data_IF_827937707035
#
_entry.id   IF_827937707035
#
_cell.length_a   1.000
_cell.length_b   1.000
_cell.length_c   1.000
_cell.angle_alpha   90.00
_cell.angle_beta   90.00
_cell.angle_gamma   90.00
#
_symmetry.space_group_name_H-M   'P 1'
#
loop_
_entity.id
_entity.type
_entity.pdbx_description
1 polymer ?
#
# COMPACT_ATOMS: atom_id res chain seq x y z
N UNK A 1 -27.96 0.11 -14.54
CA UNK A 1 -28.22 -0.62 -13.44
C UNK A 1 -27.29 -0.02 -12.31
N UNK A 2 -28.23 0.36 -11.17
CA UNK A 2 -27.81 0.86 -10.08
C UNK A 2 -26.74 -0.03 -9.29
N UNK A 3 -25.54 0.31 -9.49
CA UNK A 3 -24.53 -0.55 -8.54
C UNK A 3 -25.01 -0.69 -6.59
N UNK A 4 -25.81 -1.80 -7.03
CA UNK A 4 -26.03 -2.34 -5.29
C UNK A 4 -24.68 -1.91 -4.52
N UNK A 5 -25.31 -1.04 -3.54
CA UNK A 5 -23.99 -1.49 -2.85
C UNK A 5 -23.48 -2.32 -1.68
N UNK A 6 -22.22 -2.68 -1.45
CA UNK A 6 -21.77 -3.78 -1.25
C UNK A 6 -22.03 -4.30 0.18
N UNK A 7 -22.40 -3.65 1.41
CA UNK A 7 -22.68 -4.30 2.62
C UNK A 7 -24.16 -4.49 2.11
N UNK A 8 -25.08 -4.07 1.74
CA UNK A 8 -26.65 -3.86 1.78
C UNK A 8 -26.54 -5.21 0.77
N UNK A 9 -25.93 -5.66 0.13
CA UNK A 9 -25.91 -7.18 -0.90
C UNK A 9 -25.91 -8.25 -0.45
N UNK A 10 -25.22 -7.89 0.99
CA UNK A 10 -24.59 -9.22 1.90
C UNK A 10 -25.73 -9.15 3.36
N UNK A 11 -26.21 -7.97 3.39
CA UNK A 11 -27.23 -7.42 4.14
C UNK A 11 -28.46 -8.59 4.02
N UNK A 12 -28.74 -8.14 2.52
CA UNK A 12 -29.86 -8.87 2.24
C UNK A 12 -30.04 -10.29 2.06
N UNK A 13 -28.65 -11.14 1.92
CA UNK A 13 -28.52 -12.70 1.31
C UNK A 13 -28.04 -13.03 2.65
N UNK A 14 -27.03 -12.85 3.35
CA UNK A 14 -26.88 -13.22 4.54
C UNK A 14 -26.58 -12.19 5.63
N UNK A 15 -27.65 -11.97 6.48
CA UNK A 15 -28.24 -10.71 7.75
C UNK A 15 -26.92 -11.19 8.47
N UNK A 16 -26.50 -12.22 9.25
CA UNK A 16 -26.11 -12.30 10.16
C UNK A 16 -24.79 -13.28 10.02
N UNK A 17 -23.87 -12.93 9.08
CA UNK A 17 -22.40 -13.25 8.52
C UNK A 17 -22.28 -12.15 9.66
N UNK A 18 -20.53 -11.52 10.20
CA UNK A 18 -19.83 -11.05 10.76
C UNK A 18 -19.10 -10.69 9.83
N UNK A 19 -19.48 -8.99 9.33
CA UNK A 19 -18.45 -8.16 8.94
C UNK A 19 -17.43 -7.67 9.88
N UNK A 20 -17.51 -6.96 10.35
CA UNK A 20 -16.61 -6.17 11.16
C UNK A 20 -16.39 -7.21 12.62
N UNK A 21 -15.41 -7.24 12.73
CA UNK A 21 -14.61 -8.21 14.16
C UNK A 21 -13.46 -6.71 14.94
N UNK A 22 -14.14 -6.85 16.34
CA UNK A 22 -13.14 -6.15 16.96
C UNK A 22 -12.73 -6.74 18.29
N UNK A 23 -11.75 -6.08 19.02
CA UNK A 23 -11.52 -6.94 20.28
C UNK A 23 -12.53 -6.98 21.40
N UNK A 24 -13.78 -6.28 20.90
CA UNK A 24 -14.44 -6.16 22.11
C UNK A 24 -16.00 -6.93 21.67
N UNK A 25 -16.14 -6.63 20.52
CA UNK A 25 -17.70 -6.97 19.48
C UNK A 25 -17.61 -7.36 18.35
N UNK A 26 -18.27 -8.26 17.87
CA UNK A 26 -19.00 -8.64 16.45
C UNK A 26 -20.25 -8.16 15.76
N UNK A 27 -19.83 -7.48 15.02
CA UNK A 27 -20.90 -7.03 13.83
C UNK A 27 -21.12 -7.55 12.90
N UNK A 28 -22.72 -8.34 12.29
CA UNK A 28 -22.68 -8.70 11.60
C UNK A 28 -22.91 -7.49 9.93
N UNK A 29 -23.09 -7.89 8.84
CA UNK A 29 -23.44 -7.48 7.68
C UNK A 29 -24.87 -6.76 8.33
N UNK A 30 -26.17 -7.09 8.58
CA UNK A 30 -27.27 -6.73 8.72
C UNK A 30 -27.07 -5.18 10.05
N UNK A 31 -26.68 -5.71 10.74
CA UNK A 31 -26.00 -4.52 12.27
C UNK A 31 -25.07 -3.50 11.31
N UNK A 32 -24.12 -3.71 10.62
CA UNK A 32 -23.52 -2.53 10.39
C UNK A 32 -24.61 -1.65 8.95
N UNK A 33 -24.76 -2.69 8.11
CA UNK A 33 -25.94 -1.88 6.97
C UNK A 33 -27.45 -0.74 7.71
N UNK A 34 -27.57 -1.25 8.91
CA UNK A 34 -27.85 -0.69 9.72
C UNK A 34 -27.77 0.85 10.26
N UNK A 35 -26.47 0.78 10.92
CA UNK A 35 -25.48 1.51 11.14
C UNK A 35 -25.51 3.25 9.48
N UNK A 36 -25.19 2.54 8.71
CA UNK A 36 -24.29 3.28 7.58
C UNK A 36 -25.86 3.98 7.06
N UNK A 37 -26.51 3.07 6.41
CA UNK A 37 -28.24 4.03 6.76
C UNK A 37 -28.65 5.12 7.67
N UNK A 38 -28.10 4.47 9.04
CA UNK A 38 -28.74 5.87 9.56
C UNK A 38 -27.16 6.90 9.60
N UNK A 39 -26.39 6.58 9.54
CA UNK A 39 -25.13 7.58 9.34
C UNK A 39 -25.25 8.34 8.11
N UNK A 40 -25.75 7.48 6.87
CA UNK A 40 -26.31 8.30 5.96
C UNK A 40 -27.27 9.31 5.73
N UNK A 41 -27.99 8.91 6.11
CA UNK A 41 -29.21 9.63 7.02
C UNK A 41 -28.97 10.98 7.45
N UNK A 42 -28.28 11.20 8.16
CA UNK A 42 -27.74 12.31 9.17
C UNK A 42 -26.88 13.30 8.15
N UNK A 43 -26.10 12.37 7.39
CA UNK A 43 -25.46 13.23 5.99
C UNK A 43 -25.94 13.79 5.40
N UNK A 44 -26.67 13.14 4.52
CA UNK A 44 -27.73 13.83 3.33
C UNK A 44 -28.08 15.28 3.48
N UNK A 45 -28.26 15.74 4.48
CA UNK A 45 -29.05 16.98 4.69
C UNK A 45 -27.88 17.64 4.77
N UNK A 46 -26.15 17.30 5.06
CA UNK A 46 -25.24 18.18 5.26
C UNK A 46 -24.64 18.22 4.61
N UNK A 47 -24.75 17.48 3.02
CA UNK A 47 -23.50 17.23 1.59
C UNK A 47 -24.66 17.34 0.43
N UNK A 48 -23.81 18.02 0.02
CA UNK A 48 -24.15 17.99 -2.03
C UNK A 48 -23.96 16.96 -2.61
N UNK A 49 -24.24 16.30 -3.61
CA UNK A 49 -23.60 15.50 -4.29
C UNK A 49 -22.46 15.64 -4.95
N UNK A 50 -21.18 14.76 -4.95
CA UNK A 50 -19.91 14.94 -5.01
C UNK A 50 -18.78 15.33 -4.44
N UNK A 51 -19.74 16.42 -3.07
CA UNK A 51 -19.14 17.07 -2.16
C UNK A 51 -18.21 15.90 -1.73
N UNK A 52 -16.86 16.30 -1.46
CA UNK A 52 -15.28 16.16 -1.04
C UNK A 52 -15.74 15.93 0.35
N UNK A 53 -15.94 14.55 1.48
CA UNK A 53 -16.06 14.81 2.44
C UNK A 53 -14.74 14.28 3.44
N UNK A 54 -14.22 14.88 4.27
CA UNK A 54 -13.24 14.25 4.95
C UNK A 54 -13.73 13.72 6.37
N UNK A 55 -12.53 12.48 6.40
CA UNK A 55 -13.31 12.14 7.87
C UNK A 55 -11.87 11.55 8.43
N UNK A 56 -11.77 11.51 9.73
CA UNK A 56 -10.39 11.49 10.71
C UNK A 56 -10.99 9.60 10.35
N UNK A 57 -9.65 8.99 9.91
CA UNK A 57 -9.55 7.75 9.96
C UNK A 57 -9.35 6.94 10.60
N UNK A 58 -9.63 6.74 11.67
CA UNK A 58 -9.18 5.54 13.04
C UNK A 58 -9.99 4.59 12.88
N UNK A 59 -9.32 3.50 13.01
CA UNK A 59 -9.34 2.05 13.13
C UNK A 59 -10.43 1.79 13.95
N UNK A 60 -11.56 2.34 14.16
CA UNK A 60 -12.91 2.05 14.46
C UNK A 60 -14.29 1.85 14.36
N UNK A 61 -15.27 1.37 14.87
CA UNK A 61 -16.57 0.94 14.16
C UNK A 61 -16.94 2.07 13.19
N UNK A 62 -17.08 3.20 14.41
CA UNK A 62 -17.66 4.63 13.85
C UNK A 62 -17.32 5.26 12.38
N UNK A 63 -15.91 4.93 12.25
CA UNK A 63 -15.23 5.40 11.50
C UNK A 63 -15.63 4.55 10.23
N UNK A 64 -15.50 3.38 9.99
CA UNK A 64 -15.59 2.33 9.33
C UNK A 64 -17.24 2.34 8.54
N UNK A 65 -18.35 2.59 9.01
CA UNK A 65 -19.51 3.01 9.18
C UNK A 65 -19.52 4.17 8.44
N UNK A 66 -19.11 5.39 8.74
CA UNK A 66 -18.88 6.61 8.15
C UNK A 66 -18.19 6.63 6.80
N UNK A 67 -16.94 5.86 6.39
CA UNK A 67 -16.69 5.30 5.73
C UNK A 67 -17.53 4.66 4.73
N UNK A 68 -18.25 3.83 4.52
CA UNK A 68 -19.53 3.40 3.81
C UNK A 68 -20.90 4.19 3.52
N UNK A 69 -20.99 5.68 4.52
CA UNK A 69 -21.91 6.36 4.73
C UNK A 69 -21.95 7.55 3.78
N UNK A 70 -20.94 7.65 3.11
CA UNK A 70 -19.98 9.41 2.80
C UNK A 70 -20.90 8.68 1.48
N UNK A 71 -20.51 7.87 0.75
CA UNK A 71 -20.76 7.46 -0.91
C UNK A 71 -22.16 7.57 -0.95
N UNK A 72 -22.52 6.81 0.08
CA UNK A 72 -23.88 6.38 0.17
C UNK A 72 -24.80 7.94 -0.11
N UNK A 73 -24.63 8.58 0.80
CA UNK A 73 -24.99 9.81 1.36
C UNK A 73 -24.55 10.65 0.15
N UNK A 74 -24.17 10.78 -0.99
CA UNK A 74 -23.66 11.40 -2.18
C UNK A 74 -22.50 12.03 -2.48
N UNK A 75 -21.94 11.85 -0.92
CA UNK A 75 -20.16 12.49 -1.00
C UNK A 75 -19.18 11.78 -1.94
N UNK A 76 -18.25 12.34 -1.59
CA UNK A 76 -16.74 11.70 -2.10
C UNK A 76 -16.00 11.25 -0.60
N UNK A 77 -15.20 10.30 -0.54
CA UNK A 77 -15.04 10.06 0.86
C UNK A 77 -13.69 10.45 0.88
N UNK A 78 -12.99 11.19 1.99
CA UNK A 78 -11.34 11.62 1.78
C UNK A 78 -11.38 11.12 3.10
N UNK A 79 -10.30 9.88 3.18
CA UNK A 79 -9.65 9.47 4.72
C UNK A 79 -8.81 10.26 5.05
N UNK A 80 -8.63 11.03 6.10
CA UNK A 80 -7.60 11.29 6.45
C UNK A 80 -7.24 11.18 7.79
N UNK A 81 -5.35 11.24 8.03
CA UNK A 81 -4.82 11.04 8.60
C UNK A 81 -5.37 11.51 10.67
N UNK A 82 -5.80 10.77 11.16
CA UNK A 82 -6.26 11.19 12.76
C UNK A 82 -5.31 11.63 13.44
N UNK A 83 -4.08 11.45 12.93
CA UNK A 83 -2.59 11.72 13.98
C UNK A 83 -2.26 12.97 13.19
N UNK A 84 -3.05 13.94 11.91
CA UNK A 84 -3.00 15.35 11.43
C UNK A 84 -2.89 16.39 12.87
N UNK A 85 -2.06 16.99 12.73
CA UNK A 85 -2.61 18.15 13.51
C UNK A 85 -3.57 19.35 12.69
N UNK A 86 -4.40 20.02 13.44
CA UNK A 86 -5.47 20.53 12.77
C UNK A 86 -5.38 21.35 11.61
N UNK A 87 -3.82 21.85 12.17
CA UNK A 87 -3.23 22.79 10.84
C UNK A 87 -3.49 22.29 9.40
N UNK A 88 -2.41 20.76 9.57
CA UNK A 88 -1.84 19.94 8.87
C UNK A 88 -3.69 19.77 8.04
N UNK A 89 -4.67 19.62 8.50
CA UNK A 89 -5.59 18.82 8.06
C UNK A 89 -6.95 20.22 7.16
N UNK A 90 -6.43 21.20 8.21
CA UNK A 90 -6.97 22.44 7.02
C UNK A 90 -6.50 22.79 6.06
N UNK A 91 -4.77 22.73 5.74
CA UNK A 91 -4.16 22.84 4.81
C UNK A 91 -4.60 21.60 3.37
N UNK A 92 -4.21 20.39 4.20
CA UNK A 92 -5.12 19.23 3.27
C UNK A 92 -6.31 19.43 2.88
N UNK A 93 -7.30 20.30 3.65
CA UNK A 93 -8.57 20.46 3.27
C UNK A 93 -8.85 21.43 2.33
N UNK A 94 -8.62 22.21 2.65
CA UNK A 94 -8.38 23.64 1.23
C UNK A 94 -7.19 23.11 0.25
N UNK A 95 -6.23 22.50 0.15
CA UNK A 95 -5.77 22.33 -1.33
C UNK A 95 -6.88 20.88 -1.93
N UNK A 96 -7.02 20.13 -1.56
CA UNK A 96 -7.90 19.01 -2.12
C UNK A 96 -9.49 19.64 -2.49
N UNK A 97 -10.22 20.84 -1.54
CA UNK A 97 -11.27 21.21 -1.94
C UNK A 97 -12.27 20.47 -1.18
N UNK A 98 -11.82 20.32 0.07
CA UNK A 98 -12.72 19.26 1.40
C UNK A 98 -14.21 20.11 1.66
N UNK A 99 -14.93 20.10 1.59
CA UNK A 99 -16.06 20.69 1.35
C UNK A 99 -17.15 20.42 3.11
N UNK A 100 -16.83 19.21 3.33
CA UNK A 100 -17.54 19.39 4.88
C UNK A 100 -16.01 18.01 6.03
N UNK A 101 -15.64 18.43 7.04
CA UNK A 101 -15.17 17.61 7.74
C UNK A 101 -15.77 16.90 8.67
N UNK A 102 -16.17 15.52 8.65
CA UNK A 102 -17.02 14.86 9.71
C UNK A 102 -15.80 15.01 10.92
N UNK A 103 -16.69 15.49 11.86
CA UNK A 103 -16.51 15.70 13.54
C UNK A 103 -16.27 14.21 14.44
N UNK A 104 -17.63 14.09 15.45
CA UNK A 104 -17.71 12.87 15.64
C UNK A 104 -18.56 12.10 14.90
N UNK A 105 -18.45 10.65 14.18
CA UNK A 105 -19.28 9.75 13.74
C UNK A 105 -20.97 9.35 14.78
N UNK A 106 -20.51 9.42 15.76
CA UNK A 106 -21.88 9.03 16.92
C UNK A 106 -22.76 10.37 16.82
N UNK A 107 -22.14 11.38 16.21
CA UNK A 107 -23.45 12.70 15.83
C UNK A 107 -23.74 12.84 14.43
N UNK A 108 -23.61 11.72 14.01
CA UNK A 108 -24.36 11.56 12.68
C UNK A 108 -25.76 10.20 12.81
N UNK A 109 -26.61 11.27 13.22
CA UNK A 109 -27.76 10.04 12.87
C UNK A 109 -28.79 10.64 12.24
N UNK A 110 -29.79 9.79 11.31
CA UNK A 110 -31.23 10.52 10.72
C UNK A 110 -31.87 9.20 10.08
N UNK A 111 -32.91 9.43 9.60
CA UNK A 111 -33.84 8.86 8.82
C UNK A 111 -32.97 8.02 7.58
N UNK A 112 -33.10 7.02 7.40
CA UNK A 112 -32.19 5.93 6.51
C UNK A 112 -32.73 6.87 4.79
N UNK A 113 -31.79 7.19 4.19
CA UNK A 113 -31.69 7.53 2.49
C UNK A 113 -31.43 6.55 1.85
N UNK A 114 -32.21 6.20 0.75
CA UNK A 114 -31.72 5.39 -0.55
C UNK A 114 -30.31 5.69 -0.83
N UNK A 115 -29.51 4.99 -1.53
CA UNK A 115 -28.38 5.55 -1.88
C UNK A 115 -28.14 6.11 -3.26
N UNK A 116 -27.60 7.26 -3.33
CA UNK A 116 -27.55 8.02 -4.50
C UNK A 116 -27.40 7.01 -5.90
N UNK A 117 -27.69 7.64 -7.08
CA UNK A 117 -27.67 6.46 -7.76
C UNK A 117 -26.29 6.67 -8.37
N UNK A 118 -25.17 6.90 -7.64
CA UNK A 118 -23.77 7.18 -8.65
C UNK A 118 -23.52 5.75 -9.52
N UNK A 119 -22.77 5.99 -10.33
CA UNK A 119 -22.33 5.23 -11.23
C UNK A 119 -20.91 4.70 -11.15
N UNK A 120 -20.48 2.93 -11.73
CA UNK A 120 -19.53 2.58 -11.64
C UNK A 120 -18.12 3.31 -11.46
N UNK A 121 -18.29 4.35 -12.72
CA UNK A 121 -17.28 5.98 -12.77
C UNK A 121 -17.31 7.18 -12.16
N UNK A 122 -18.08 7.64 -11.14
CA UNK A 122 -17.81 8.35 -10.33
C UNK A 122 -17.08 7.81 -9.47
N UNK A 123 -16.93 8.93 -8.69
CA UNK A 123 -15.38 9.08 -7.90
C UNK A 123 -16.03 8.61 -7.02
N UNK A 124 -15.67 7.46 -6.18
CA UNK A 124 -15.78 6.95 -5.04
C UNK A 124 -14.94 7.25 -3.80
N UNK A 125 -13.91 7.89 -4.01
CA UNK A 125 -12.57 8.03 -3.07
C UNK A 125 -11.45 9.06 -3.70
N UNK A 126 -11.18 9.84 -2.76
CA UNK A 126 -9.98 10.90 -3.09
C UNK A 126 -9.53 10.21 -1.90
N UNK A 127 -8.15 9.47 -2.11
CA UNK A 127 -6.86 8.83 -0.98
C UNK A 127 -5.83 10.30 -1.36
N UNK A 128 -5.80 10.76 0.05
CA UNK A 128 -4.22 11.69 -0.06
C UNK A 128 -2.99 11.11 0.08
N UNK A 129 -1.91 10.90 -1.04
CA UNK A 129 -0.60 10.92 -1.35
C UNK A 129 0.37 11.91 -0.58
N UNK A 130 1.79 11.38 0.04
CA UNK A 130 2.76 12.29 -0.13
C UNK A 130 3.37 12.76 -1.73
N UNK A 131 2.70 13.65 -1.80
CA UNK A 131 3.24 13.90 -3.32
C UNK A 131 4.70 14.29 -3.03
N UNK A 132 5.70 13.53 -4.27
CA UNK A 132 7.29 14.00 -4.99
C UNK A 132 7.61 15.51 -4.43
N UNK A 133 6.36 16.38 -4.62
CA UNK A 133 6.86 17.89 -4.43
C UNK A 133 6.49 18.27 -2.95
N UNK A 134 6.32 17.46 -1.81
CA UNK A 134 5.93 17.40 -0.56
C UNK A 134 4.87 18.16 -0.37
N UNK A 135 4.30 18.23 -1.56
CA UNK A 135 2.63 18.39 -0.85
C UNK A 135 1.90 17.46 -1.12
N UNK A 136 0.79 16.97 -0.64
CA UNK A 136 -0.15 16.26 -0.66
C UNK A 136 -0.80 16.55 -1.87
N UNK A 137 -1.24 14.99 -2.71
CA UNK A 137 -2.13 14.79 -3.65
C UNK A 137 -3.42 13.99 -3.57
N UNK A 138 -4.39 14.25 -4.25
CA UNK A 138 -5.49 13.34 -3.75
C UNK A 138 -5.49 12.19 -5.22
N UNK A 139 -5.22 11.39 -5.01
CA UNK A 139 -5.23 9.93 -5.82
C UNK A 139 -7.48 10.00 -6.17
N UNK A 140 -7.80 9.87 -7.59
CA UNK A 140 -9.12 9.51 -7.24
C UNK A 140 -9.32 8.25 -7.55
N UNK A 141 -10.37 8.00 -7.07
CA UNK A 141 -10.73 5.94 -7.07
C UNK A 141 -12.09 5.85 -7.26
N UNK A 142 -12.64 4.99 -8.59
CA UNK A 142 -13.65 4.97 -8.67
C UNK A 142 -14.29 3.91 -7.94
N UNK A 143 -15.98 3.95 -7.56
CA UNK A 143 -16.27 2.20 -7.62
C UNK A 143 -15.76 1.33 -8.36
N UNK A 144 -15.60 1.60 -10.14
CA UNK A 144 -15.07 0.89 -10.81
C UNK A 144 -13.87 -0.01 -10.45
N UNK A 145 -13.03 1.09 -10.02
CA UNK A 145 -11.75 0.59 -9.63
C UNK A 145 -11.32 0.07 -8.38
N UNK A 146 -12.16 0.20 -7.59
CA UNK A 146 -12.13 -0.76 -6.22
C UNK A 146 -13.02 -1.95 -6.41
N UNK A 147 -13.99 -2.11 -7.37
CA UNK A 147 -14.18 -3.25 -7.24
C UNK A 147 -13.56 -4.13 -8.03
N UNK A 148 -12.70 -3.80 -9.38
CA UNK A 148 -11.94 -4.43 -10.31
C UNK A 148 -10.86 -4.67 -9.49
N UNK A 149 -10.30 -3.80 -8.25
CA UNK A 149 -8.91 -4.52 -7.52
C UNK A 149 -9.53 -5.50 -6.58
N UNK A 150 -10.63 -5.35 -6.15
CA UNK A 150 -11.19 -6.92 -4.93
C UNK A 150 -11.63 -7.68 -5.76
N UNK A 151 -11.83 -7.77 -7.30
CA UNK A 151 -12.07 -9.09 -7.82
C UNK A 151 -10.50 -9.64 -8.26
N UNK A 152 -9.85 -8.89 -8.90
CA UNK A 152 -8.72 -9.51 -9.05
C UNK A 152 -8.01 -9.90 -7.73
N UNK A 153 -7.70 -9.55 -7.08
CA UNK A 153 -7.61 -9.81 -5.34
C UNK A 153 -7.90 -11.35 -4.73
N UNK A 154 -9.56 -11.39 -5.53
CA UNK A 154 -10.27 -12.50 -5.21
C UNK A 154 -10.37 -13.51 -6.14
N UNK A 155 -9.76 -13.80 -6.82
CA UNK A 155 -9.36 -14.60 -8.03
C UNK A 155 -8.10 -15.19 -7.09
N UNK A 156 -6.75 -13.97 -7.23
CA UNK A 156 -5.65 -14.44 -7.38
C UNK A 156 -5.54 -15.39 -5.89
N UNK A 157 -6.15 -14.70 -4.91
CA UNK A 157 -5.74 -15.29 -3.62
C UNK A 157 -7.07 -16.73 -3.15
N UNK A 158 -7.86 -16.53 -3.88
CA UNK A 158 -8.73 -17.77 -3.75
C UNK A 158 -9.51 -17.03 -2.17
N UNK A 159 -9.89 -15.61 -2.39
CA UNK A 159 -10.74 -15.25 -1.32
C UNK A 159 -12.46 -15.36 -1.77
N UNK A 160 -12.82 -15.96 -0.55
CA UNK A 160 -14.20 -16.59 -0.16
C UNK A 160 -15.14 -15.86 0.44
N UNK A 161 -16.77 -15.82 0.29
CA UNK A 161 -17.22 -15.25 1.92
C UNK A 161 -17.73 -15.65 2.95
N UNK A 162 -16.89 -15.22 4.09
CA UNK A 162 -16.81 -15.53 5.25
C UNK A 162 -15.46 -15.79 5.61
N UNK A 163 -14.80 -15.58 4.93
CA UNK A 163 -13.04 -15.65 5.30
C UNK A 163 -12.63 -14.42 5.75
N UNK A 164 -11.92 -14.49 6.75
CA UNK A 164 -11.33 -13.29 7.81
C UNK A 164 -10.20 -12.88 7.46
N UNK A 165 -10.19 -11.58 7.28
CA UNK A 165 -9.00 -10.75 6.92
C UNK A 165 -8.53 -9.67 8.23
N UNK A 166 -7.80 -9.74 8.28
CA UNK A 166 -7.06 -8.99 9.70
C UNK A 166 -6.38 -7.84 8.84
N UNK A 167 -7.14 -6.77 9.20
CA UNK A 167 -7.05 -5.20 9.30
C UNK A 167 -5.59 -4.52 10.35
N UNK A 168 -4.43 -4.46 10.14
CA UNK A 168 -4.02 -3.88 11.01
C UNK A 168 -3.64 -2.39 10.34
N UNK A 169 -3.36 -2.32 9.33
CA UNK A 169 -2.73 -1.34 8.19
C UNK A 169 -3.55 -0.12 8.66
N UNK A 170 -3.14 1.33 8.59
CA UNK A 170 -4.52 2.75 8.72
C UNK A 170 -5.57 2.76 7.55
N UNK A 171 -6.62 3.13 7.98
CA UNK A 171 -7.90 2.96 7.01
C UNK A 171 -7.53 4.46 5.97
N UNK A 172 -6.51 5.32 6.52
CA UNK A 172 -6.42 6.49 5.41
C UNK A 172 -5.71 6.30 4.08
N UNK A 173 -4.78 4.61 4.44
CA UNK A 173 -4.13 4.31 3.41
C UNK A 173 -5.08 3.40 2.30
N UNK A 174 -4.69 3.69 1.08
CA UNK A 174 -5.12 2.56 0.56
C UNK A 174 -5.10 0.94 0.54
N UNK A 175 -3.99 0.37 1.57
CA UNK A 175 -3.64 -0.65 2.32
C UNK A 175 -4.81 -0.77 3.20
N UNK A 176 -4.78 -0.42 3.86
CA UNK A 176 -6.02 -0.52 4.89
C UNK A 176 -7.22 -0.60 4.45
N UNK A 177 -7.68 0.97 3.69
CA UNK A 177 -9.08 0.86 3.00
C UNK A 177 -9.70 -0.21 1.86
N UNK A 178 -8.41 -0.64 1.00
CA UNK A 178 -8.59 -1.72 0.11
C UNK A 178 -9.18 -2.68 1.45
N UNK A 179 -8.83 -3.30 2.24
CA UNK A 179 -8.56 -4.59 2.94
C UNK A 179 -10.56 -4.25 3.39
N UNK A 180 -10.97 -3.41 3.94
CA UNK A 180 -12.45 -2.98 4.16
C UNK A 180 -13.26 -3.33 2.82
N UNK A 181 -13.17 -2.88 1.61
CA UNK A 181 -14.06 -2.69 0.44
C UNK A 181 -13.95 -4.03 0.04
N UNK A 182 -12.62 -5.05 -0.13
CA UNK A 182 -12.48 -5.96 -0.78
C UNK A 182 -13.71 -6.89 0.59
N UNK A 183 -13.19 -6.94 1.54
CA UNK A 183 -14.23 -7.80 2.40
C UNK A 183 -15.29 -7.50 1.89
N UNK A 184 -15.89 -6.01 2.17
CA UNK A 184 -17.56 -5.89 2.05
C UNK A 184 -17.92 -6.16 0.58
N UNK A 185 -16.91 -6.28 -0.24
CA UNK A 185 -17.14 -6.50 -1.79
C UNK A 185 -17.35 -8.40 -1.63
N UNK A 186 -16.96 -8.63 -1.48
CA UNK A 186 -16.82 -10.11 -1.46
C UNK A 186 -17.41 -11.36 -0.26
N UNK A 187 -17.74 -10.49 0.56
CA UNK A 187 -18.83 -11.29 1.96
C UNK A 187 -17.78 -11.46 3.02
N UNK A 188 -16.98 -11.25 3.16
CA UNK A 188 -15.90 -11.36 4.00
C UNK A 188 -15.61 -10.53 5.20
N UNK A 189 -14.74 -10.97 6.34
CA UNK A 189 -14.77 -10.13 7.62
C UNK A 189 -13.96 -9.51 8.22
N UNK A 190 -13.69 -8.58 8.37
CA UNK A 190 -12.61 -7.75 8.81
C UNK A 190 -12.57 -7.65 9.95
N UNK A 191 -11.36 -8.02 10.67
CA UNK A 191 -10.88 -8.24 11.99
C UNK A 191 -10.01 -6.89 11.77
N UNK A 192 -10.38 -5.69 12.25
CA UNK A 192 -10.01 -4.84 12.63
C UNK A 192 -9.37 -4.25 14.22
N UNK A 193 -8.26 -4.51 13.86
CA UNK A 193 -7.28 -4.13 15.09
C UNK A 193 -6.78 -2.66 15.13
N UNK A 194 -7.18 -1.99 16.11
CA UNK A 194 -7.28 0.11 16.24
C UNK A 194 -5.73 -0.05 16.17
N UNK A 195 -4.44 -1.07 16.70
CA UNK A 195 -3.29 -0.39 16.81
C UNK A 195 -2.38 -1.28 16.76
N UNK A 196 -1.07 -1.48 16.22
CA UNK A 196 0.07 -2.57 15.98
C UNK A 196 0.41 -2.96 16.96
N UNK A 197 0.38 -3.96 17.59
CA UNK A 197 1.00 -4.62 18.63
C UNK A 197 1.71 -6.17 18.39
N UNK A 198 2.57 -6.65 18.60
CA UNK A 198 3.41 -7.77 17.25
C UNK A 198 2.84 -8.64 17.95
N UNK A 199 2.68 -9.15 19.52
CA UNK A 199 2.28 -10.00 20.02
C UNK A 199 0.66 -10.42 19.93
N UNK A 200 -0.16 -9.53 19.60
CA UNK A 200 -1.40 -9.32 19.48
C UNK A 200 -1.62 -9.84 18.23
N UNK A 201 -0.59 -8.88 17.34
CA UNK A 201 -1.24 -9.35 16.01
C UNK A 201 -0.68 -11.09 15.63
N UNK A 202 0.09 -11.23 16.54
CA UNK A 202 0.98 -13.25 16.12
C UNK A 202 -0.09 -13.46 16.48
N UNK A 203 -0.88 -13.17 17.63
CA UNK A 203 -1.81 -14.03 18.31
C UNK A 203 -3.21 -14.27 17.20
N UNK A 204 -3.42 -13.12 16.78
CA UNK A 204 -5.05 -12.74 15.41
C UNK A 204 -4.49 -13.54 14.18
N UNK A 205 -3.39 -13.93 14.13
CA UNK A 205 -3.03 -14.70 12.56
C UNK A 205 -2.88 -15.94 12.60
N UNK A 206 -3.78 -16.71 13.80
CA UNK A 206 -4.45 -17.91 14.10
C UNK A 206 -6.15 -17.78 13.66
N UNK A 207 -6.13 -16.60 14.02
CA UNK A 207 -8.39 -16.29 13.80
C UNK A 207 -8.67 -15.94 12.45
N UNK A 208 -7.26 -15.67 11.48
CA UNK A 208 -7.70 -15.23 10.39
C UNK A 208 -7.09 -16.39 9.23
N UNK A 209 -7.71 -15.84 8.02
CA UNK A 209 -7.46 -16.52 6.53
C UNK A 209 -6.40 -15.48 5.99
N UNK A 210 -6.21 -14.04 5.93
CA UNK A 210 -5.58 -13.20 5.45
C UNK A 210 -5.22 -12.47 6.66
N UNK A 211 -3.70 -11.70 5.78
CA UNK A 211 -3.61 -10.83 6.70
C UNK A 211 -2.80 -9.76 5.51
N UNK A 212 -2.48 -8.55 5.76
CA UNK A 212 -1.51 -7.76 5.03
C UNK A 212 -0.69 -6.70 6.04
N UNK A 213 0.10 -7.12 5.84
CA UNK A 213 1.44 -6.03 6.85
C UNK A 213 2.45 -5.37 5.64
N UNK A 214 3.09 -4.45 6.97
CA UNK A 214 4.50 -3.66 5.50
C UNK A 214 5.61 -4.61 6.64
N UNK A 215 6.63 -4.68 5.99
CA UNK A 215 7.92 -5.33 6.26
C UNK A 215 8.05 -5.48 7.44
N UNK A 216 7.98 -3.81 8.20
CA UNK A 216 8.54 -3.83 9.75
C UNK A 216 7.77 -4.51 10.60
N UNK A 217 6.15 -4.49 10.20
CA UNK A 217 5.25 -5.29 11.30
C UNK A 217 5.38 -6.66 10.80
N UNK A 218 6.06 -7.32 9.82
CA UNK A 218 6.29 -8.74 9.79
C UNK A 218 7.59 -8.70 10.62
N UNK A 219 8.60 -8.55 10.69
CA UNK A 219 9.82 -8.53 11.54
C UNK A 219 9.59 -8.63 12.89
N UNK A 220 8.77 -7.55 13.37
CA UNK A 220 7.94 -7.95 14.50
C UNK A 220 7.16 -8.88 15.14
N UNK A 221 6.46 -9.61 14.04
CA UNK A 221 5.54 -10.35 14.93
C UNK A 221 6.48 -11.63 14.79
N UNK A 222 7.54 -11.99 14.13
CA UNK A 222 8.28 -13.19 13.97
C UNK A 222 8.95 -13.12 15.66
N UNK A 223 9.43 -12.27 16.09
CA UNK A 223 9.57 -12.32 17.87
C UNK A 223 8.98 -12.70 18.87
N UNK A 224 7.80 -13.24 18.18
CA UNK A 224 6.44 -13.73 19.17
C UNK A 224 5.25 -15.11 18.40
N UNK A 225 6.04 -14.86 16.96
CA UNK A 225 5.24 -16.27 16.51
C UNK A 225 5.53 -17.67 16.89
N UNK A 226 4.52 -18.15 17.36
CA UNK A 226 4.79 -19.69 17.17
C UNK A 226 3.84 -20.18 16.28
N UNK A 227 4.12 -20.72 15.71
CA UNK A 227 3.07 -21.76 14.27
C UNK A 227 2.80 -23.09 14.93
N UNK A 228 2.67 -23.79 14.60
CA UNK A 228 1.54 -23.66 13.63
C UNK A 228 0.72 -23.02 13.12
N UNK A 229 0.19 -22.45 12.42
CA UNK A 229 -1.04 -21.66 11.68
C UNK A 229 -1.66 -22.26 10.44
N UNK A 230 -3.08 -23.04 10.83
CA UNK A 230 -3.82 -23.73 9.87
C UNK A 230 -4.61 -23.23 9.42
N UNK A 231 -5.17 -21.64 9.72
CA UNK A 231 -6.41 -21.73 8.92
C UNK A 231 -5.94 -20.31 8.34
N UNK A 232 -4.56 -19.97 8.57
CA UNK A 232 -3.92 -18.91 7.46
C UNK A 232 -2.91 -19.62 6.27
N UNK A 233 -3.83 -18.35 4.96
CA UNK A 233 -3.63 -18.96 4.10
C UNK A 233 -2.50 -18.10 3.22
N UNK A 234 -2.57 -16.88 3.51
CA UNK A 234 -1.72 -15.86 3.20
C UNK A 234 -1.41 -14.67 3.77
N UNK A 235 -0.46 -14.22 4.07
CA UNK A 235 -0.02 -12.74 4.62
C UNK A 235 0.57 -11.89 3.64
N UNK A 236 0.02 -11.52 3.22
CA UNK A 236 0.74 -9.87 2.16
C UNK A 236 1.30 -9.24 2.67
N UNK A 237 2.87 -8.91 1.92
CA UNK A 237 3.68 -7.96 2.63
C UNK A 237 4.01 -7.10 1.35
N UNK A 238 3.91 -5.84 1.66
CA UNK A 238 3.73 -4.69 0.78
C UNK A 238 4.08 -3.49 1.02
N UNK A 239 4.04 -2.26 0.57
CA UNK A 239 4.04 -1.29 0.86
C UNK A 239 5.52 -0.71 1.25
N UNK A 240 6.37 -1.26 1.10
CA UNK A 240 8.21 -0.82 1.36
C UNK A 240 9.21 -2.35 0.94
N UNK A 241 10.53 -1.87 0.62
CA UNK A 241 10.70 -2.54 0.17
C UNK A 241 11.05 -3.93 0.97
N UNK A 242 11.46 -4.65 0.71
CA UNK A 242 11.44 -5.96 1.62
C UNK A 242 12.92 -6.34 1.81
N UNK A 243 13.13 -6.74 3.13
CA UNK A 243 14.33 -6.90 3.57
C UNK A 243 14.96 -8.57 3.13
N UNK A 244 16.38 -8.45 2.73
CA UNK A 244 16.61 -10.50 2.28
C UNK A 244 16.54 -11.03 3.37
N UNK A 245 16.11 -12.37 3.29
CA UNK A 245 15.80 -13.51 4.09
C UNK A 245 14.72 -13.34 4.71
N UNK A 246 13.50 -11.82 4.62
CA UNK A 246 12.05 -12.00 5.45
C UNK A 246 11.34 -12.99 5.21
N UNK A 247 10.90 -13.38 4.01
CA UNK A 247 9.75 -14.00 3.80
C UNK A 247 10.32 -15.54 4.40
N UNK A 248 11.66 -15.80 4.10
CA UNK A 248 12.30 -17.59 4.85
C UNK A 248 12.51 -17.27 6.32
N UNK A 249 12.51 -16.43 6.96
CA UNK A 249 12.27 -16.00 8.32
C UNK A 249 10.71 -16.70 8.21
N UNK A 250 9.49 -15.80 8.01
CA UNK A 250 8.91 -16.11 7.96
C UNK A 250 7.83 -17.62 7.49
N UNK A 251 8.33 -18.18 6.44
CA UNK A 251 8.77 -19.48 6.24
C UNK A 251 9.26 -20.23 7.30
N UNK A 252 10.48 -20.14 8.02
CA UNK A 252 10.45 -21.02 8.95
C UNK A 252 9.99 -20.70 10.22
N UNK A 253 9.04 -19.57 10.25
CA UNK A 253 8.29 -19.63 11.38
C UNK A 253 6.96 -20.16 10.79
N UNK A 254 6.43 -20.64 9.65
CA UNK A 254 5.25 -21.16 9.35
C UNK A 254 4.26 -19.78 9.17
N UNK A 255 4.05 -19.11 8.71
CA UNK A 255 3.51 -18.07 8.30
C UNK A 255 3.35 -17.70 6.46
N UNK A 256 2.56 -18.22 6.35
CA UNK A 256 2.80 -18.12 4.27
C UNK A 256 2.76 -16.48 3.90
N UNK A 257 3.94 -15.90 4.38
CA UNK A 257 3.85 -14.42 3.38
C UNK A 257 4.57 -14.35 2.09
N UNK A 258 3.91 -13.70 1.23
CA UNK A 258 3.96 -13.52 -0.11
C UNK A 258 4.09 -11.84 -0.11
N UNK A 259 5.01 -11.86 -1.11
CA UNK A 259 5.54 -9.94 -1.52
C UNK A 259 3.84 -9.54 -2.66
N UNK A 260 3.87 -8.35 -2.19
CA UNK A 260 2.67 -7.96 -2.70
C UNK A 260 3.14 -6.53 -3.56
N UNK A 261 2.67 -6.10 -4.33
CA UNK A 261 2.79 -4.85 -5.23
C UNK A 261 1.93 -3.68 -5.87
N UNK A 262 1.55 -2.88 -5.52
CA UNK A 262 0.99 -1.56 -6.16
C UNK A 262 1.06 -0.33 -5.35
N UNK A 263 -0.18 0.64 -5.68
CA UNK A 263 -0.12 2.06 -5.29
C UNK A 263 -1.44 2.64 -5.37
N UNK A 264 -1.73 3.67 -4.55
CA UNK A 264 -2.93 4.28 -4.19
C UNK A 264 -3.39 4.87 -6.05
N UNK A 265 -2.96 4.91 -7.13
CA UNK A 265 -3.18 4.80 -7.80
C UNK A 265 -3.76 3.89 -8.83
N UNK A 266 -3.35 2.50 -8.17
CA UNK A 266 -3.65 1.30 -8.70
C UNK A 266 -4.88 0.50 -7.87
N UNK A 267 -5.08 1.31 -6.86
CA UNK A 267 -6.37 0.62 -6.00
C UNK A 267 -6.01 -0.16 -4.94
N UNK A 268 -4.71 0.05 -4.61
CA UNK A 268 -3.87 -1.11 -3.55
C UNK A 268 -2.87 -1.78 -4.13
N UNK A 269 -3.52 -2.99 -4.57
CA UNK A 269 -2.60 -4.04 -5.52
C UNK A 269 -3.05 -4.61 -7.09
N UNK A 270 -1.60 -4.83 -7.62
CA UNK A 270 -1.72 -4.90 -9.09
C UNK A 270 -0.87 -6.42 -9.57
N UNK A 271 0.22 -6.92 -8.32
CA UNK A 271 0.50 -7.84 -8.27
C UNK A 271 1.13 -8.68 -7.07
N UNK A 272 1.03 -9.92 -7.21
CA UNK A 272 1.25 -10.74 -6.03
C UNK A 272 2.25 -11.89 -6.01
N UNK A 273 3.24 -12.33 -5.23
CA UNK A 273 4.17 -13.51 -5.28
C UNK A 273 3.20 -14.77 -4.48
N UNK A 274 4.15 -15.98 -4.69
CA UNK A 274 3.31 -17.09 -4.16
C UNK A 274 4.28 -17.67 -3.38
N UNK A 275 3.82 -18.40 -2.14
CA UNK A 275 4.67 -18.63 -0.98
C UNK A 275 5.76 -19.30 -1.02
N UNK A 276 6.93 -18.75 -1.28
CA UNK A 276 8.04 -18.88 -1.04
C UNK A 276 8.66 -18.32 -2.70
N UNK A 277 8.04 -17.53 -3.12
CA UNK A 277 8.58 -16.33 -4.33
C UNK A 277 8.84 -15.15 -3.69
N UNK A 278 9.85 -14.52 -3.86
CA UNK A 278 10.12 -13.48 -4.00
C UNK A 278 9.77 -12.26 -5.30
N UNK A 279 9.53 -12.77 -6.17
CA UNK A 279 8.72 -12.26 -7.28
C UNK A 279 7.27 -12.02 -6.98
N UNK A 280 6.83 -10.97 -7.66
CA UNK A 280 5.46 -10.46 -8.00
C UNK A 280 4.50 -11.29 -9.46
N UNK A 281 3.66 -11.96 -9.75
CA UNK A 281 2.80 -11.83 -10.75
C UNK A 281 1.51 -10.80 -10.75
N UNK A 282 1.38 -10.00 -11.79
CA UNK A 282 0.38 -9.68 -12.34
C UNK A 282 -1.32 -10.14 -12.23
N UNK A 283 -2.04 -9.80 -10.93
CA UNK A 283 -3.44 -9.85 -11.15
C UNK A 283 -4.19 -10.39 -12.09
N UNK A 284 -5.08 -11.06 -12.23
CA UNK A 284 -6.12 -10.96 -13.35
C UNK A 284 -6.49 -9.47 -13.54
N UNK A 285 -7.24 -9.28 -15.26
CA UNK A 285 -7.21 -7.98 -15.33
C UNK A 285 -5.98 -7.08 -15.02
N UNK A 286 -5.12 -7.26 -14.75
CA UNK A 286 -3.46 -6.35 -14.63
C UNK A 286 -3.30 -6.72 -16.17
N UNK A 287 -2.72 -5.51 -17.08
CA UNK A 287 -1.76 -5.45 -18.19
C UNK A 287 -0.51 -4.66 -17.55
N UNK A 288 0.40 -5.55 -16.98
CA UNK A 288 1.72 -5.09 -17.03
C UNK A 288 2.98 -4.99 -17.96
N UNK A 289 3.27 -4.18 -17.77
CA UNK A 289 4.43 -4.04 -19.16
C UNK A 289 5.51 -3.23 -18.60
N UNK A 290 6.92 -3.70 -19.05
CA UNK A 290 7.93 -2.89 -18.46
C UNK A 290 8.31 -2.27 -19.92
N UNK A 291 7.86 -0.82 -19.51
CA UNK A 291 8.73 0.32 -21.04
C UNK A 291 9.72 1.08 -20.83
N UNK A 292 10.17 1.49 -22.34
CA UNK A 292 11.50 2.84 -21.94
C UNK A 292 10.93 4.19 -21.65
N UNK A 293 11.72 5.02 -22.07
CA UNK A 293 11.75 6.34 -22.41
C UNK A 293 10.40 7.07 -22.75
N UNK A 294 10.25 6.32 -23.98
CA UNK A 294 9.56 6.51 -24.76
C UNK A 294 7.79 5.93 -24.86
N UNK A 295 7.76 5.35 -23.74
CA UNK A 295 6.67 4.36 -23.79
C UNK A 295 6.14 3.00 -24.03
N UNK A 296 7.65 3.07 -25.12
CA UNK A 296 7.86 1.21 -25.50
C UNK A 296 7.72 0.24 -25.06
N UNK A 297 7.48 -0.82 -25.25
CA UNK A 297 7.06 -1.94 -24.19
C UNK A 297 8.08 -2.74 -24.90
N UNK A 298 9.35 -3.22 -23.96
CA UNK A 298 10.77 -3.88 -23.70
C UNK A 298 10.48 -5.41 -23.92
N UNK A 299 11.41 -5.61 -24.21
CA UNK A 299 11.27 -7.15 -24.60
C UNK A 299 11.63 -8.21 -22.82
N UNK A 300 10.79 -9.37 -22.80
CA UNK A 300 11.12 -9.78 -21.30
C UNK A 300 12.48 -9.96 -20.98
N UNK A 301 12.96 -9.71 -19.78
CA UNK A 301 14.49 -9.82 -19.39
C UNK A 301 14.98 -8.62 -18.92
N UNK A 302 14.62 -7.43 -19.72
CA UNK A 302 14.48 -5.97 -20.20
C UNK A 302 14.60 -5.17 -18.77
N UNK A 303 15.58 -4.29 -18.47
CA UNK A 303 14.87 -3.78 -17.52
C UNK A 303 14.38 -1.98 -17.72
N UNK A 304 13.28 -2.14 -17.04
CA UNK A 304 12.83 -0.65 -17.49
C UNK A 304 11.59 -0.02 -16.59
N UNK A 305 11.02 1.04 -17.26
CA UNK A 305 10.05 1.44 -16.42
C UNK A 305 8.97 0.34 -16.16
N UNK A 306 8.27 0.00 -15.00
CA UNK A 306 6.96 -0.43 -14.83
C UNK A 306 5.50 0.28 -15.13
N UNK A 307 5.15 -0.38 -16.25
CA UNK A 307 3.78 0.73 -16.67
C UNK A 307 2.83 -0.34 -16.28
N UNK A 308 1.47 -0.32 -16.36
CA UNK A 308 0.19 -0.43 -15.85
C UNK A 308 -1.02 -0.09 -16.58
N UNK A 309 -1.58 -0.92 -16.86
CA UNK A 309 -3.01 -0.56 -17.26
C UNK A 309 -4.01 -1.67 -16.71
N UNK A 310 -5.86 -1.35 -16.91
CA UNK A 310 -6.26 -2.32 -16.82
C UNK A 310 -7.72 -1.69 -15.33
N UNK A 311 -8.67 -2.21 -15.44
CA UNK A 311 -9.88 -1.52 -14.93
C UNK A 311 -10.01 -0.99 -13.32
N UNK A 312 -8.98 -1.24 -12.69
CA UNK A 312 -8.58 -1.01 -11.30
C UNK A 312 -7.51 0.47 -11.11
N UNK A 313 -7.32 1.19 -12.38
CA UNK A 313 -6.36 2.12 -12.50
C UNK A 313 -6.74 3.51 -12.54
N UNK A 314 -6.20 4.19 -11.46
CA UNK A 314 -7.20 5.48 -11.40
C UNK A 314 -7.25 6.59 -12.39
N UNK A 315 -8.53 6.77 -12.81
CA UNK A 315 -7.78 8.60 -13.69
C UNK A 315 -7.51 9.00 -13.63
N UNK A 316 -6.67 9.49 -12.41
CA UNK A 316 -5.96 10.48 -11.92
C UNK A 316 -5.66 10.80 -10.52
N UNK A 317 -4.79 12.34 -10.88
CA UNK A 317 -5.36 13.17 -9.69
C UNK A 317 -6.45 13.86 -9.52
N UNK A 318 -6.57 14.57 -7.94
CA UNK A 318 -7.70 15.48 -8.23
C UNK A 318 -7.54 17.06 -8.78
N UNK A 319 -8.08 17.47 -9.78
CA UNK A 319 -7.88 18.67 -10.29
C UNK A 319 -6.53 18.64 -11.36
N UNK A 320 -6.37 17.29 -11.59
CA UNK A 320 -5.08 17.00 -12.93
C UNK A 320 -6.11 16.57 -14.03
N UNK A 321 -5.50 16.90 -15.42
CA UNK A 321 -6.11 16.31 -16.24
C UNK A 321 -6.43 14.95 -16.48
N UNK A 322 -7.15 14.45 -17.17
CA UNK A 322 -7.52 12.72 -17.15
C UNK A 322 -5.93 11.75 -17.57
N UNK A 323 -5.82 10.89 -17.16
CA UNK A 323 -4.89 10.05 -17.72
C UNK A 323 -4.59 9.43 -18.86
N UNK A 324 -3.98 9.90 -20.42
CA UNK A 324 -3.84 9.11 -21.49
C UNK A 324 -3.06 7.97 -21.74
N UNK A 325 -3.35 6.70 -21.55
CA UNK A 325 -2.08 5.61 -22.02
C UNK A 325 -2.00 5.23 -20.60
N UNK A 326 -1.17 4.22 -20.55
CA UNK A 326 -0.93 3.30 -19.47
C UNK A 326 -0.76 4.11 -18.04
N UNK A 327 -0.84 3.83 -17.26
CA UNK A 327 -0.29 4.59 -15.99
C UNK A 327 1.53 3.95 -15.60
N UNK A 328 2.03 5.19 -15.54
CA UNK A 328 3.79 4.95 -15.49
C UNK A 328 3.73 5.23 -13.96
N UNK A 329 4.18 3.99 -13.19
CA UNK A 329 4.48 4.05 -12.02
C UNK A 329 5.75 4.56 -10.99
N UNK A 330 6.66 5.48 -11.95
CA UNK A 330 8.25 5.64 -11.85
C UNK A 330 8.91 4.47 -11.16
N UNK A 331 8.26 3.27 -10.99
CA UNK A 331 9.11 2.12 -10.38
C UNK A 331 10.22 1.81 -11.57
N UNK A 332 10.84 1.23 -11.64
CA UNK A 332 11.84 -0.06 -12.50
C UNK A 332 11.60 -1.70 -12.07
N UNK A 333 11.49 -2.13 -12.88
CA UNK A 333 11.48 -3.66 -13.21
C UNK A 333 11.94 -4.12 -13.97
N UNK A 334 11.93 -5.10 -14.21
CA UNK A 334 12.15 -6.83 -15.24
C UNK A 334 11.38 -7.62 -15.02
N UNK A 335 11.06 -8.45 -16.44
CA UNK A 335 10.05 -9.40 -16.18
C UNK A 335 10.32 -10.91 -16.68
N UNK A 336 10.63 -11.62 -16.08
CA UNK A 336 11.10 -12.89 -16.59
C UNK A 336 10.72 -13.28 -17.76
N UNK A 337 11.00 -14.47 -17.72
CA UNK A 337 10.09 -14.88 -19.06
C UNK A 337 8.78 -15.85 -18.47
N UNK A 338 8.59 -16.51 -17.84
CA UNK A 338 7.51 -16.35 -17.14
C UNK A 338 6.65 -15.72 -16.46
N UNK A 339 6.85 -14.72 -17.02
CA UNK A 339 6.27 -13.00 -16.36
C UNK A 339 5.78 -12.96 -14.81
N UNK A 340 7.07 -13.12 -14.36
CA UNK A 340 7.37 -12.77 -12.81
C UNK A 340 7.78 -11.19 -13.12
N UNK A 341 7.30 -10.41 -12.03
CA UNK A 341 8.61 -9.38 -11.90
C UNK A 341 8.99 -9.06 -10.73
N UNK A 342 9.78 -8.75 -10.91
CA UNK A 342 11.09 -7.97 -10.28
C UNK A 342 11.12 -6.65 -9.81
N UNK A 343 10.62 -6.02 -8.30
CA UNK A 343 10.92 -4.70 -8.90
C UNK A 343 12.22 -3.99 -8.46
N UNK A 344 13.06 -3.32 -8.65
CA UNK A 344 14.05 -2.76 -8.94
C UNK A 344 14.39 -1.48 -8.50
N UNK A 345 13.43 -0.71 -7.73
CA UNK A 345 13.61 0.83 -7.47
C UNK A 345 12.48 1.83 -8.08
N UNK A 346 13.32 3.07 -8.22
CA UNK A 346 12.77 4.08 -8.63
C UNK A 346 13.71 4.58 -10.13
N UNK A 347 12.47 4.95 -11.04
CA UNK A 347 13.08 5.76 -12.22
C UNK A 347 14.01 6.92 -11.65
N UNK A 348 13.55 8.08 -10.79
CA UNK A 348 14.43 8.70 -10.38
C UNK A 348 15.29 8.32 -9.23
N UNK A 349 15.41 7.48 -8.68
CA UNK A 349 16.71 7.01 -7.91
C UNK A 349 17.70 6.04 -8.90
N UNK A 350 17.51 6.25 -9.77
CA UNK A 350 18.98 5.73 -10.89
C UNK A 350 19.95 6.76 -10.85
N UNK A 351 21.25 5.95 -11.50
CA UNK A 351 22.21 6.60 -10.81
C UNK A 351 23.30 6.26 -12.46
N UNK A 352 23.44 6.88 -12.98
CA UNK A 352 24.36 7.14 -14.09
C UNK A 352 25.42 7.37 -14.20
N UNK A 353 26.35 6.32 -13.83
CA UNK A 353 28.35 6.99 -13.48
C UNK A 353 28.65 6.11 -14.59
N UNK A 354 29.58 6.91 -15.00
CA UNK A 354 30.37 6.47 -16.11
C UNK A 354 29.68 5.87 -17.77
N UNK A 355 28.14 6.27 -17.85
CA UNK A 355 27.78 5.91 -18.60
C UNK A 355 26.97 4.49 -18.58
N UNK A 356 27.22 4.15 -17.17
CA UNK A 356 26.38 3.09 -16.87
C UNK A 356 25.43 3.50 -15.76
N UNK A 357 24.22 2.46 -16.57
CA UNK A 357 22.81 2.71 -15.19
C UNK A 357 22.90 1.55 -13.89
N UNK A 358 23.02 2.67 -12.77
CA UNK A 358 23.36 1.96 -11.41
C UNK A 358 21.87 1.61 -10.56
N UNK A 359 21.58 0.93 -10.32
CA UNK A 359 20.01 1.00 -9.47
C UNK A 359 20.52 0.97 -8.27
N UNK A 360 20.11 1.67 -7.39
CA UNK A 360 20.39 1.86 -5.51
C UNK A 360 20.45 0.93 -4.91
N UNK A 361 18.98 0.40 -5.34
CA UNK A 361 18.74 -0.80 -4.38
C UNK A 361 19.29 -2.31 -4.69
N UNK A 362 19.88 -2.22 -6.03
CA UNK A 362 20.86 -3.46 -6.10
C UNK A 362 21.55 -3.53 -5.33
N UNK A 363 22.44 -2.53 -5.38
CA UNK A 363 23.65 -2.34 -4.50
C UNK A 363 23.11 -2.48 -2.72
N UNK A 364 22.38 -1.67 -2.30
CA UNK A 364 21.77 -1.83 -1.10
C UNK A 364 21.25 -3.05 -1.12
N UNK A 365 20.67 -4.35 -1.56
CA UNK A 365 20.46 -5.65 -1.44
C UNK A 365 21.69 -6.61 -1.21
N UNK A 366 22.89 -5.82 -2.03
CA UNK A 366 24.30 -6.90 -1.88
C UNK A 366 24.58 -6.48 -0.36
N UNK A 367 24.40 -5.38 -0.68
CA UNK A 367 25.12 -4.20 1.52
C UNK A 367 24.06 -5.50 2.33
N UNK A 368 23.21 -5.28 2.31
CA UNK A 368 22.45 -6.24 3.35
C UNK A 368 21.86 -7.76 3.79
N UNK A 369 22.51 -7.75 2.44
CA UNK A 369 22.80 -9.27 2.79
C UNK A 369 24.29 -9.70 3.24
N UNK A 370 24.69 -8.71 3.73
CA UNK A 370 26.02 -9.20 4.63
C UNK A 370 25.70 -9.08 6.22
N UNK A 371 26.21 -10.35 6.89
CA UNK A 371 25.41 -10.85 8.44
C UNK A 371 25.74 -9.39 9.40
N UNK A 372 27.07 -8.75 9.13
CA UNK A 372 27.40 -7.42 10.24
C UNK A 372 26.69 -6.15 9.52
N UNK A 373 25.67 -6.12 8.37
CA UNK A 373 25.16 -4.87 7.87
C UNK A 373 23.53 -4.95 8.00
N UNK A 374 22.89 -3.92 9.06
CA UNK A 374 22.25 -3.69 9.94
C UNK A 374 20.65 -2.97 9.16
N UNK A 375 20.93 -1.99 8.16
CA UNK A 375 20.97 -1.01 6.99
C UNK A 375 21.97 -0.34 6.30
N UNK A 376 21.18 -0.19 5.20
CA UNK A 376 21.74 0.53 4.40
C UNK A 376 21.21 1.41 2.96
N UNK A 377 21.85 2.51 2.76
CA UNK A 377 21.26 3.20 1.79
C UNK A 377 22.25 3.33 0.17
N UNK A 378 22.02 3.83 -0.63
CA UNK A 378 22.52 4.32 -1.63
C UNK A 378 22.49 5.41 -2.39
N UNK A 379 22.85 5.84 -3.04
CA UNK A 379 22.50 7.37 -3.39
C UNK A 379 24.02 7.90 -4.91
N UNK A 380 23.16 8.62 -5.97
CA UNK A 380 24.37 9.17 -6.52
C UNK A 380 24.43 10.94 -6.15
N UNK A 381 25.52 11.08 -5.96
CA UNK A 381 26.45 11.95 -5.76
C UNK A 381 27.23 12.47 -7.08
N UNK A 382 26.81 13.92 -7.29
CA UNK A 382 27.45 14.71 -8.63
C UNK A 382 29.38 14.49 -8.55
N UNK A 383 30.00 14.15 -9.85
CA UNK A 383 31.10 13.60 -9.83
C UNK A 383 31.73 14.38 -11.23
N UNK A 384 32.77 15.44 -11.50
CA UNK A 384 33.17 15.45 -12.89
C UNK A 384 34.27 14.79 -13.42
N UNK A 385 34.14 13.62 -13.12
CA UNK A 385 35.03 12.69 -13.78
C UNK A 385 33.86 11.53 -14.78
N UNK A 386 32.84 11.30 -13.46
CA UNK A 386 31.65 9.96 -13.79
C UNK A 386 30.66 10.98 -14.40
N UNK A 387 30.34 11.74 -13.82
CA UNK A 387 28.77 12.48 -14.06
C UNK A 387 28.47 12.18 -12.54
N UNK A 388 27.83 11.04 -12.28
CA UNK A 388 28.13 10.56 -11.09
C UNK A 388 28.45 9.41 -10.17
N UNK A 389 28.62 9.52 -8.88
CA UNK A 389 29.17 8.36 -8.47
C UNK A 389 28.32 8.22 -7.07
N UNK A 390 28.78 6.65 -7.02
CA UNK A 390 27.56 5.98 -5.84
C UNK A 390 28.16 6.01 -4.72
N UNK A 391 27.33 6.59 -3.78
CA UNK A 391 27.47 6.90 -2.49
C UNK A 391 26.79 5.74 -1.23
N UNK A 392 27.30 5.34 -0.26
CA UNK A 392 26.62 4.40 0.24
C UNK A 392 26.85 4.54 1.81
N UNK A 393 25.77 4.57 2.79
CA UNK A 393 25.63 4.91 4.17
C UNK A 393 25.21 3.29 4.61
N UNK A 394 26.00 2.81 5.71
CA UNK A 394 25.99 1.90 6.40
C UNK A 394 25.67 1.76 7.73
N UNK A 395 25.04 0.91 8.17
CA UNK A 395 25.03 0.59 9.82
C UNK A 395 25.67 -0.92 9.86
N UNK A 396 26.84 -0.96 10.59
CA UNK A 396 27.59 -1.91 10.26
C UNK A 396 27.63 -2.51 11.86
N UNK A 397 28.00 -3.52 12.47
CA UNK A 397 28.62 -4.44 13.47
C UNK A 397 30.06 -4.76 12.92
N UNK A 398 31.05 -4.09 13.83
CA UNK A 398 32.09 -4.89 13.95
C UNK A 398 33.05 -4.91 12.45
N UNK A 399 33.05 -4.29 11.56
CA UNK A 399 33.47 -4.23 10.14
C UNK A 399 33.65 -3.02 9.47
N UNK A 400 34.48 -3.02 9.13
CA UNK A 400 35.22 -1.77 8.37
C UNK A 400 34.45 -1.27 6.90
N UNK A 401 34.75 0.00 5.77
CA UNK A 401 34.89 -0.10 4.61
C UNK A 401 35.48 -0.79 4.06
N UNK A 402 36.72 -1.22 3.94
CA UNK A 402 37.29 -2.29 3.57
C UNK A 402 36.88 -3.70 3.29
N UNK A 403 36.29 -4.38 4.13
CA UNK A 403 35.96 -5.92 3.90
C UNK A 403 34.13 -5.15 3.21
N UNK A 404 33.47 -4.54 3.69
CA UNK A 404 32.32 -4.02 3.03
C UNK A 404 32.58 -4.09 1.37
N UNK A 405 33.77 -3.24 1.42
CA UNK A 405 34.20 -2.99 -0.76
C UNK A 405 34.54 -4.39 -1.12
N UNK A 406 35.18 -5.19 0.04
CA UNK A 406 36.05 -6.83 -0.99
C UNK A 406 34.56 -7.35 -1.02
N UNK A 407 33.39 -7.61 -0.15
CA UNK A 407 32.08 -8.08 0.03
C UNK A 407 31.35 -7.62 -1.20
N UNK A 408 31.06 -6.42 -1.73
CA UNK A 408 30.51 -5.58 -2.87
C UNK A 408 31.31 -6.19 -4.04
N UNK A 409 32.67 -6.37 -3.84
CA UNK A 409 33.39 -6.31 -5.28
C UNK A 409 33.11 -7.95 -5.87
N UNK A 410 32.93 -8.84 -4.62
CA UNK A 410 32.87 -10.01 -5.13
C UNK A 410 31.21 -10.56 -6.08
N UNK A 411 30.28 -9.29 -5.53
CA UNK A 411 29.25 -10.30 -5.52
C UNK A 411 28.28 -8.92 -6.88
N UNK A 412 29.19 -7.50 -7.11
CA UNK A 412 28.73 -6.04 -8.14
C UNK A 412 29.85 -5.85 -9.19
N UNK A 413 29.50 -6.12 -10.39
CA UNK A 413 30.26 -4.98 -11.43
C UNK A 413 30.88 -4.18 -10.54
N UNK A 414 32.01 -3.70 -11.30
CA UNK A 414 32.56 -3.16 -10.62
C UNK A 414 32.33 -1.02 -10.46
N UNK A 415 31.29 -0.81 -11.85
CA UNK A 415 30.61 0.38 -11.66
C UNK A 415 29.75 0.43 -10.59
N UNK A 416 29.27 -0.90 -10.05
CA UNK A 416 28.22 -0.95 -9.33
C UNK A 416 28.60 -0.47 -7.63
N UNK A 417 30.16 -0.89 -7.72
CA UNK A 417 30.93 -0.66 -6.03
C UNK A 417 30.62 0.60 -5.85
N UNK A 418 30.00 1.29 -4.42
CA UNK A 418 30.21 2.63 -4.33
C UNK A 418 31.40 3.11 -3.96
N UNK A 419 31.71 4.37 -4.50
CA UNK A 419 33.14 4.51 -4.68
C UNK A 419 33.03 5.87 -2.66
N UNK A 420 32.55 5.93 -2.51
CA UNK A 420 32.39 6.99 -1.50
C UNK A 420 31.48 5.89 -0.25
N UNK A 421 31.93 5.53 1.00
CA UNK A 421 30.91 4.48 2.34
C UNK A 421 30.90 5.83 3.44
N UNK A 422 29.45 5.92 3.94
CA UNK A 422 29.31 5.97 5.37
C UNK A 422 29.09 5.48 6.16
N UNK A 423 29.92 5.19 6.95
CA UNK A 423 29.45 3.69 8.47
C UNK A 423 29.16 4.90 9.26
N UNK A 424 27.86 4.80 9.52
CA UNK A 424 26.90 5.73 10.74
C UNK A 424 26.49 4.98 11.66
N UNK A 425 25.84 5.20 12.11
CA UNK A 425 24.60 4.83 13.57
C UNK A 425 23.32 4.42 12.98
N UNK A 426 22.92 5.17 12.43
CA UNK A 426 22.23 5.38 11.82
C UNK A 426 21.80 5.41 10.21
N UNK A 427 20.56 5.16 9.49
CA UNK A 427 20.81 5.73 7.93
C UNK A 427 19.48 6.52 8.13
N UNK A 428 19.86 8.11 8.07
CA UNK A 428 18.44 9.12 8.11
C UNK A 428 17.97 8.75 6.98
N UNK A 429 16.60 9.09 7.43
CA UNK A 429 15.17 8.69 6.17
C UNK A 429 14.59 10.12 6.79
N UNK A 430 13.82 10.76 5.77
CA UNK A 430 12.37 11.46 6.06
C UNK A 430 11.58 11.05 6.56
N UNK A 431 10.24 11.83 6.86
CA UNK A 431 9.14 11.21 7.40
C UNK A 431 8.78 10.13 6.55
N UNK A 432 8.94 10.05 4.99
CA UNK A 432 8.20 8.95 4.57
C UNK A 432 9.32 7.57 4.41
N UNK A 433 10.25 7.65 5.08
CA UNK A 433 11.25 6.76 5.02
C UNK A 433 12.04 6.57 3.55
N UNK A 434 12.28 7.65 3.00
CA UNK A 434 13.54 8.17 1.98
C UNK A 434 14.33 8.86 2.68
N UNK A 435 16.21 7.96 2.25
CA UNK A 435 16.89 8.67 2.97
C UNK A 435 17.38 10.39 2.55
N UNK A 436 17.74 10.65 3.60
CA UNK A 436 18.26 11.91 3.43
C UNK A 436 19.25 12.49 3.57
N UNK A 437 19.47 12.51 2.02
CA UNK A 437 20.81 13.07 1.63
C UNK A 437 21.80 13.73 2.15
N UNK A 438 20.80 14.72 2.74
CA UNK A 438 21.43 15.89 3.00
C UNK A 438 22.01 15.98 4.84
N UNK A 439 21.43 15.42 5.37
CA UNK A 439 21.55 15.13 6.88
C UNK A 439 22.81 13.86 6.34
N UNK A 440 22.91 13.02 5.64
CA UNK A 440 24.01 12.07 5.65
C UNK A 440 25.51 12.78 5.00
N UNK A 441 25.16 13.74 4.27
CA UNK A 441 26.28 14.52 3.21
C UNK A 441 26.83 15.97 4.17
N UNK A 442 26.57 16.00 5.78
CA UNK A 442 26.45 16.76 6.11
C UNK A 442 27.38 16.51 7.54
N UNK A 443 27.80 15.30 7.20
CA UNK A 443 28.74 14.38 8.78
C UNK A 443 30.04 13.83 7.51
#
# INVERSE_FOLDING_TARGET
MSVKDWPTEHAERNPDVPFLVTPDRTFSYSRVEQMVRRVAGGLAPRIRPGQLVGVAASSDVGTVVTMLAIPRAGGILVPINARLTRGEVDDLCDRLGVGLLVGDPAELDGPPVEPTGAGPDDPYAVVPTSGTTGHPKGVVLTRRNLTAAADASAAFLNLRRGDRWLCVLPLHHVGGLSILIRSAHVGGTVVLEPEFESRRVATLLHEVRFASLVPTMLTRILEHAGGPFPGLSTVLVGGGPLPPGLLDEARAAGIPAVPTYGATETAAQIATGRPGEATVRPLPSVDLRIIDQNGVSLERGTVGEIAVDGPMISPGYRGAQARSGPYRTGDLGILDQEGNLTVLGRVDDMVVTGGENVYPVEVERVLLAHPAVSDAAVWGADDPRWGATLHAAVVVDGIDEDALRVWARARLAGYKVPKVWHLVDSVARSAMGKVDRRALEGR
#
